data_IF_853101293461
#
_entry.id   IF_853101293461
#
_cell.length_a   1.000
_cell.length_b   1.000
_cell.length_c   1.000
_cell.angle_alpha   90.00
_cell.angle_beta   90.00
_cell.angle_gamma   90.00
#
_symmetry.space_group_name_H-M   'P 1'
#
loop_
_entity.id
_entity.type
_entity.pdbx_description
1 polymer ?
#
# COMPACT_ATOMS: atom_id res chain seq x y z
N UNK A 1 22.41 -14.36 -28.56
CA UNK A 1 22.16 -14.21 -26.98
C UNK A 1 22.53 -13.34 -26.31
N UNK A 2 22.55 -11.94 -26.24
CA UNK A 2 23.28 -11.11 -25.71
C UNK A 2 23.12 -10.89 -24.26
N UNK A 3 24.57 -10.91 -23.53
CA UNK A 3 24.66 -11.11 -22.04
C UNK A 3 24.85 -9.41 -21.78
N UNK A 4 23.77 -9.31 -21.31
CA UNK A 4 23.73 -8.29 -20.72
C UNK A 4 24.30 -8.48 -19.35
N UNK A 5 25.42 -7.62 -19.10
CA UNK A 5 26.16 -7.13 -17.99
C UNK A 5 25.31 -7.14 -16.90
N UNK A 6 25.20 -7.12 -15.45
CA UNK A 6 24.22 -6.91 -14.52
C UNK A 6 25.07 -5.44 -14.03
N UNK A 7 24.46 -4.32 -14.35
CA UNK A 7 24.15 -2.59 -13.89
C UNK A 7 24.06 -2.61 -12.54
N UNK A 8 24.18 -3.73 -11.48
CA UNK A 8 24.17 -3.34 -10.08
C UNK A 8 23.00 -2.99 -9.73
N UNK A 9 21.80 -3.34 -10.56
CA UNK A 9 20.47 -3.55 -9.84
C UNK A 9 20.44 -4.47 -8.98
N UNK A 10 20.54 -4.88 -7.83
CA UNK A 10 19.88 -5.80 -7.16
C UNK A 10 18.60 -6.85 -7.72
N UNK A 11 19.16 -7.66 -8.15
CA UNK A 11 17.62 -8.73 -8.52
C UNK A 11 16.95 -8.77 -7.09
N UNK A 12 15.74 -7.97 -7.03
CA UNK A 12 14.52 -8.14 -6.22
C UNK A 12 14.25 -8.99 -7.03
N UNK A 13 13.91 -10.43 -5.77
CA UNK A 13 12.87 -11.34 -6.55
C UNK A 13 11.56 -11.02 -6.39
N UNK A 14 11.00 -10.58 -7.26
CA UNK A 14 9.66 -10.14 -6.64
C UNK A 14 9.02 -11.34 -7.13
N UNK A 15 9.25 -12.83 -7.35
CA UNK A 15 8.25 -14.02 -7.73
C UNK A 15 8.39 -14.07 -5.86
N UNK A 16 8.95 -13.92 -4.64
CA UNK A 16 8.87 -14.48 -3.39
C UNK A 16 7.95 -13.39 -2.80
N UNK A 17 7.93 -12.26 -3.40
CA UNK A 17 7.56 -10.83 -2.22
C UNK A 17 5.94 -11.14 -2.37
N UNK A 18 5.62 -11.36 -4.20
CA UNK A 18 4.48 -11.67 -4.33
C UNK A 18 3.24 -12.87 -3.61
N UNK A 19 3.62 -13.90 -3.65
CA UNK A 19 3.38 -15.36 -2.62
C UNK A 19 2.60 -15.47 -1.82
N UNK A 20 1.20 -15.47 -1.88
CA UNK A 20 0.57 -15.67 -0.52
C UNK A 20 0.82 -17.14 -0.06
N UNK A 21 0.85 -16.91 1.17
CA UNK A 21 1.14 -18.02 1.76
C UNK A 21 0.28 -18.48 3.05
N UNK A 22 -0.61 -17.70 3.19
CA UNK A 22 -2.33 -17.91 4.40
C UNK A 22 -3.42 -18.06 3.29
N UNK A 23 -4.17 -18.56 4.41
CA UNK A 23 -5.66 -18.21 3.79
C UNK A 23 -6.05 -16.97 3.71
N UNK A 24 -6.43 -16.68 2.61
CA UNK A 24 -7.09 -15.00 2.33
C UNK A 24 -8.54 -14.70 2.90
N UNK A 25 -9.33 -16.04 3.60
CA UNK A 25 -10.54 -15.28 3.69
C UNK A 25 -10.58 -15.38 5.56
N UNK A 26 -9.72 -15.63 5.62
CA UNK A 26 -9.13 -15.78 7.40
C UNK A 26 -8.71 -14.62 7.67
N UNK A 27 -7.36 -14.27 6.80
CA UNK A 27 -6.46 -12.77 6.72
C UNK A 27 -7.94 -11.90 6.72
N UNK A 28 -9.18 -11.60 6.13
CA UNK A 28 -10.08 -10.71 6.00
C UNK A 28 -11.33 -10.68 6.85
N UNK A 29 -11.19 -11.60 7.39
CA UNK A 29 -11.79 -11.69 9.02
C UNK A 29 -11.24 -11.39 10.31
N UNK A 30 -9.64 -11.72 10.29
CA UNK A 30 -8.80 -10.28 11.17
C UNK A 30 -8.68 -9.71 11.01
N UNK A 31 -8.31 -8.81 9.28
CA UNK A 31 -8.42 -7.69 9.34
C UNK A 31 -9.76 -6.91 9.55
N UNK A 32 -11.05 -7.28 9.41
CA UNK A 32 -12.02 -6.68 9.44
C UNK A 32 -12.40 -6.42 11.29
N UNK A 33 -12.23 -7.72 11.63
CA UNK A 33 -12.01 -7.47 12.88
C UNK A 33 -11.50 -6.45 13.90
N UNK A 34 -10.09 -6.31 13.89
CA UNK A 34 -8.84 -5.42 14.31
C UNK A 34 -9.38 -3.85 13.85
N UNK A 35 -9.61 -3.74 12.58
CA UNK A 35 -9.62 -2.39 11.90
C UNK A 35 -11.23 -1.72 12.69
N UNK A 36 -11.25 -0.48 13.02
CA UNK A 36 -12.45 0.25 13.26
C UNK A 36 -12.78 1.20 12.14
N UNK A 37 -11.66 1.45 10.96
CA UNK A 37 -11.61 2.29 10.73
C UNK A 37 -11.87 1.98 9.24
N UNK A 38 -11.21 3.18 8.27
CA UNK A 38 -11.57 2.17 6.75
C UNK A 38 -9.56 1.24 6.45
N UNK A 39 -10.18 0.01 5.60
CA UNK A 39 -9.21 -1.05 5.44
C UNK A 39 -9.17 -0.71 4.15
N UNK A 40 -7.84 -0.86 3.17
CA UNK A 40 -7.34 -0.50 2.15
C UNK A 40 -6.58 -2.08 1.84
N UNK A 41 -6.81 -2.89 0.61
CA UNK A 41 -6.13 -3.80 0.00
C UNK A 41 -5.45 -3.65 -1.13
N UNK A 42 -3.58 -3.61 -2.00
CA UNK A 42 -3.69 -3.43 -2.67
C UNK A 42 -3.61 -4.81 -3.23
N UNK A 43 -3.73 -5.15 -4.18
CA UNK A 43 -4.08 -6.67 -4.76
C UNK A 43 -4.11 -6.92 -6.27
N UNK A 44 -3.54 -8.48 -6.58
CA UNK A 44 -3.92 -8.52 -7.78
C UNK A 44 -4.75 -8.86 -8.85
N UNK A 45 -4.59 -8.56 -10.10
CA UNK A 45 -5.61 -8.98 -10.52
C UNK A 45 -6.47 -10.46 -9.85
N UNK A 46 -6.22 -11.57 -10.06
CA UNK A 46 -6.75 -12.82 -9.97
C UNK A 46 -7.58 -12.57 -7.98
N UNK A 47 -7.19 -11.65 -7.19
CA UNK A 47 -7.58 -12.01 -5.56
C UNK A 47 -9.06 -10.33 -5.71
N UNK A 48 -8.92 -9.66 -6.44
CA UNK A 48 -10.02 -8.16 -6.49
C UNK A 48 -11.31 -8.46 -6.72
N UNK A 49 -11.69 -9.73 -6.90
CA UNK A 49 -12.84 -10.41 -7.28
C UNK A 49 -13.36 -11.29 -5.73
N UNK A 50 -12.23 -11.91 -5.26
CA UNK A 50 -12.83 -12.60 -3.81
C UNK A 50 -12.76 -11.24 -2.55
N UNK A 51 -11.81 -10.51 -2.38
CA UNK A 51 -11.51 -9.14 -1.57
C UNK A 51 -12.94 -8.41 -2.12
N UNK A 52 -13.40 -8.20 -2.59
CA UNK A 52 -14.50 -6.82 -2.99
C UNK A 52 -15.77 -7.83 -2.82
N UNK A 53 -15.71 -9.16 -3.01
CA UNK A 53 -16.75 -9.53 -2.67
C UNK A 53 -17.30 -10.02 -1.32
N UNK A 54 -15.69 -10.17 -0.26
CA UNK A 54 -16.06 -9.96 0.73
C UNK A 54 -16.24 -8.79 1.52
N UNK A 55 -15.88 -7.73 1.16
CA UNK A 55 -16.44 -6.33 1.63
C UNK A 55 -18.28 -6.17 1.10
N UNK A 56 -18.56 -6.27 -0.26
CA UNK A 56 -19.32 -6.33 -0.97
C UNK A 56 -20.40 -6.82 0.05
N UNK A 57 -20.75 -8.45 0.62
CA UNK A 57 -21.25 -8.39 1.79
C UNK A 57 -21.45 -8.19 3.27
N UNK A 58 -20.51 -7.24 3.47
CA UNK A 58 -20.78 -6.48 4.34
C UNK A 58 -21.48 -5.18 3.78
N UNK A 59 -20.97 -4.58 2.98
CA UNK A 59 -21.76 -3.36 2.43
C UNK A 59 -23.45 -3.81 2.05
N UNK A 60 -24.17 -4.78 2.18
CA UNK A 60 -25.17 -5.42 1.93
C UNK A 60 -26.16 -5.70 3.25
N UNK A 61 -25.02 -5.49 4.08
CA UNK A 61 -25.38 -5.53 5.32
C UNK A 61 -25.79 -4.56 6.34
N UNK A 62 -25.80 -3.53 5.18
CA UNK A 62 -25.01 -2.00 6.18
C UNK A 62 -24.02 -1.74 7.25
N UNK A 63 -22.91 -2.36 6.86
CA UNK A 63 -21.75 -2.59 7.76
C UNK A 63 -20.63 -1.39 7.33
N UNK A 64 -20.96 -0.67 6.59
CA UNK A 64 -19.48 -0.05 5.66
C UNK A 64 -20.13 -0.15 4.54
N UNK A 65 -19.29 0.74 3.14
CA UNK A 65 -19.30 0.82 2.42
C UNK A 65 -18.01 0.39 1.33
N UNK A 66 -17.73 -0.48 0.13
CA UNK A 66 -16.88 -1.33 -0.41
C UNK A 66 -16.49 -0.28 -1.92
N UNK A 67 -15.35 0.54 -2.84
CA UNK A 67 -14.78 0.72 -3.89
C UNK A 67 -13.98 0.02 -4.39
N UNK A 68 -13.76 -0.32 -5.84
CA UNK A 68 -12.22 -0.54 -6.35
C UNK A 68 -11.67 0.61 -6.02
N UNK A 69 -10.37 1.04 -6.01
CA UNK A 69 -8.99 1.74 -6.05
C UNK A 69 -8.58 1.28 -6.70
N UNK A 70 -7.69 2.41 -8.07
CA UNK A 70 -6.94 2.12 -9.15
C UNK A 70 -5.68 3.43 -8.94
N UNK A 71 -4.27 2.56 -8.47
CA UNK A 71 -3.36 3.25 -8.86
C UNK A 71 -2.69 3.54 -10.30
N UNK A 72 -2.87 4.28 -11.01
CA UNK A 72 -2.78 4.70 -12.66
C UNK A 72 -0.92 4.98 -12.49
N UNK A 73 -0.49 4.25 -12.92
CA UNK A 73 1.26 4.83 -13.12
C UNK A 73 1.69 5.72 -14.03
N UNK A 74 1.94 7.02 -13.80
CA UNK A 74 2.23 7.59 -14.68
C UNK A 74 3.69 7.33 -15.32
N UNK A 75 4.80 6.54 -14.61
CA UNK A 75 5.33 5.82 -15.61
C UNK A 75 5.71 4.40 -15.59
N UNK A 76 4.58 3.99 -16.65
CA UNK A 76 4.61 2.05 -15.96
C UNK A 76 6.50 2.01 -17.02
N UNK A 77 6.43 0.79 -16.38
CA UNK A 77 7.75 0.16 -17.26
C UNK A 77 7.52 -0.44 -18.71
N UNK A 78 8.41 -0.21 -19.50
CA UNK A 78 8.48 -0.04 -20.95
C UNK A 78 9.21 -1.61 -21.21
N UNK A 79 9.31 -2.54 -20.12
CA UNK A 79 9.77 -4.19 -20.61
C UNK A 79 8.82 -4.68 -21.41
N UNK A 80 9.01 -5.10 -22.04
CA UNK A 80 8.09 -5.99 -22.95
C UNK A 80 7.44 -5.33 -24.28
N UNK A 81 7.48 -3.65 -23.81
CA UNK A 81 6.14 -2.74 -24.07
C UNK A 81 5.93 -3.02 -25.69
N UNK A 82 7.05 -3.73 -26.69
CA UNK A 82 7.08 -4.32 -28.29
C UNK A 82 6.12 -5.07 -28.07
N UNK A 83 5.74 -6.19 -27.50
CA UNK A 83 5.08 -7.49 -27.70
C UNK A 83 3.81 -7.58 -26.71
N UNK A 84 3.60 -6.86 -25.39
CA UNK A 84 2.73 -6.56 -24.88
C UNK A 84 2.23 -5.04 -24.00
N UNK A 85 0.85 -5.12 -23.88
CA UNK A 85 0.76 -3.61 -22.83
C UNK A 85 1.18 -3.66 -21.80
N UNK A 86 1.64 -2.12 -21.70
CA UNK A 86 2.79 -2.42 -20.33
C UNK A 86 1.56 -2.25 -19.05
N UNK A 87 2.14 -2.79 -17.80
CA UNK A 87 1.15 -2.83 -16.62
C UNK A 87 0.88 -1.72 -16.34
N UNK A 88 0.37 -0.58 -16.13
CA UNK A 88 0.26 0.87 -16.15
C UNK A 88 -0.60 0.75 -14.87
N UNK A 89 -1.40 -0.38 -13.84
CA UNK A 89 -2.18 0.14 -13.06
C UNK A 89 -1.35 -0.94 -12.05
N UNK A 90 -2.12 -0.91 -10.62
CA UNK A 90 -2.72 -1.27 -9.98
C UNK A 90 -3.78 -1.34 -9.10
N UNK A 91 -4.55 -2.74 -8.21
CA UNK A 91 -5.75 -2.49 -7.63
C UNK A 91 -5.67 -2.65 -6.20
N UNK A 92 -6.39 -1.74 -6.17
CA UNK A 92 -6.90 -1.77 -4.24
C UNK A 92 -8.22 -2.02 -4.18
N UNK A 93 -8.64 -2.52 -2.88
CA UNK A 93 -9.84 -2.57 -2.21
C UNK A 93 -9.97 -1.94 -0.97
N UNK A 94 -10.84 -0.78 -1.53
CA UNK A 94 -11.41 0.03 -0.39
C UNK A 94 -12.44 -0.36 0.66
N UNK A 95 -12.69 -0.45 1.88
CA UNK A 95 -13.77 -0.74 2.40
C UNK A 95 -13.77 0.41 3.64
N UNK A 96 -15.00 1.10 4.01
CA UNK A 96 -15.27 2.21 4.94
C UNK A 96 -16.04 1.54 5.52
N UNK A 97 -15.81 1.05 7.29
CA UNK A 97 -16.28 0.67 7.96
C UNK A 97 -17.90 1.89 8.50
N UNK A 98 -18.82 2.03 8.70
CA UNK A 98 -20.41 2.58 9.21
C UNK A 98 -19.44 3.50 10.32
N UNK A 99 -19.47 4.69 9.89
CA UNK A 99 -18.96 6.00 11.07
C UNK A 99 -17.69 6.19 10.79
N UNK A 100 -16.85 5.65 9.93
CA UNK A 100 -15.56 5.46 10.15
C UNK A 100 -14.98 6.97 9.21
N UNK A 101 -13.99 7.46 9.91
CA UNK A 101 -13.56 8.51 9.14
C UNK A 101 -13.52 8.59 7.61
N UNK A 102 -13.51 9.63 7.18
CA UNK A 102 -13.64 9.61 5.99
C UNK A 102 -13.28 11.60 5.16
N UNK A 103 -11.78 11.98 4.97
CA UNK A 103 -11.39 13.49 4.94
C UNK A 103 -11.52 14.06 3.59
N UNK A 104 -11.55 12.74 2.83
CA UNK A 104 -11.49 13.29 1.57
C UNK A 104 -13.18 14.08 0.63
N UNK A 105 -12.63 15.12 0.20
CA UNK A 105 -14.08 15.30 -0.40
C UNK A 105 -14.39 15.56 -2.00
N UNK A 106 -15.12 14.38 -2.72
CA UNK A 106 -15.15 14.44 -4.12
C UNK A 106 -14.40 13.53 -4.64
N UNK A 107 -13.19 13.06 -4.30
CA UNK A 107 -11.83 12.49 -4.57
C UNK A 107 -12.17 11.46 -5.18
N UNK A 108 -11.62 11.20 -6.88
CA UNK A 108 -12.03 10.29 -7.79
C UNK A 108 -11.32 8.57 -7.14
N UNK A 109 -11.73 7.77 -7.44
CA UNK A 109 -11.07 6.09 -7.14
C UNK A 109 -9.75 5.93 -7.85
N UNK A 110 -9.57 6.80 -9.06
CA UNK A 110 -8.19 6.89 -9.63
C UNK A 110 -7.11 7.94 -8.84
N UNK A 111 -5.80 6.59 -8.77
CA UNK A 111 -5.34 7.55 -7.99
C UNK A 111 -3.79 8.04 -9.05
N UNK A 112 -3.31 8.88 -9.66
CA UNK A 112 -2.28 9.09 -10.93
C UNK A 112 -0.81 9.70 -9.90
N UNK A 113 -0.14 8.20 -10.23
CA UNK A 113 1.29 8.51 -9.45
C UNK A 113 2.32 8.19 -9.91
N UNK A 114 3.93 8.88 -9.83
CA UNK A 114 4.66 7.45 -10.29
C UNK A 114 5.21 6.15 -9.57
N UNK A 115 5.49 4.98 -10.16
CA UNK A 115 6.24 3.82 -9.30
C UNK A 115 7.30 4.46 -9.18
N UNK A 116 7.43 4.04 -7.67
CA UNK A 116 8.82 4.51 -7.46
C UNK A 116 9.92 3.33 -7.23
N UNK A 117 11.38 3.66 -7.32
CA UNK A 117 12.23 3.05 -7.02
C UNK A 117 13.34 2.74 -6.08
N UNK A 118 12.05 1.81 -4.87
CA UNK A 118 12.59 1.43 -3.53
C UNK A 118 14.00 0.50 -3.67
N UNK A 119 14.97 0.69 -2.75
CA UNK A 119 16.38 -0.39 -2.58
C UNK A 119 15.84 -1.30 -1.57
N UNK A 120 14.38 -0.97 -0.91
CA UNK A 120 14.11 -2.23 0.00
C UNK A 120 13.74 -2.95 -0.07
N UNK A 121 12.43 -2.71 -1.01
CA UNK A 121 11.17 -3.80 -1.36
C UNK A 121 11.37 -3.34 -2.65
N UNK A 122 10.92 -4.54 -3.54
CA UNK A 122 10.86 -4.92 -5.19
C UNK A 122 9.41 -3.81 -5.47
N UNK A 123 7.78 -4.07 -4.56
CA UNK A 123 6.37 -4.03 -4.72
C UNK A 123 6.20 -2.43 -3.76
N UNK A 124 7.30 -1.55 -3.26
CA UNK A 124 7.24 -0.79 -2.22
C UNK A 124 5.71 0.39 -3.06
N UNK A 125 5.34 0.67 -2.75
CA UNK A 125 3.92 1.42 -3.17
C UNK A 125 4.89 3.02 -3.04
N UNK A 126 4.39 4.09 -3.99
CA UNK A 126 4.55 5.55 -3.93
C UNK A 126 4.03 6.03 -2.39
N UNK A 127 5.23 6.90 -1.85
CA UNK A 127 5.25 7.61 -0.75
C UNK A 127 3.70 8.49 -0.87
N UNK A 128 3.85 9.55 -2.05
CA UNK A 128 2.58 10.70 -2.33
C UNK A 128 1.34 9.85 -2.43
N UNK A 129 0.76 8.75 -2.68
CA UNK A 129 0.14 7.74 -3.08
C UNK A 129 -0.81 7.13 -1.65
N UNK A 130 0.20 7.12 -0.79
CA UNK A 130 -0.02 6.21 0.12
C UNK A 130 -0.40 7.73 1.66
N UNK A 131 0.47 8.17 1.48
CA UNK A 131 0.08 9.91 2.05
C UNK A 131 -1.21 10.20 2.06
N UNK A 132 -1.95 10.10 1.01
CA UNK A 132 -2.77 10.63 0.04
C UNK A 132 -4.24 9.49 0.95
N UNK A 133 -3.50 8.38 0.73
CA UNK A 133 -4.51 7.46 1.59
C UNK A 133 -4.94 7.36 2.96
N UNK A 134 -3.71 7.71 3.38
CA UNK A 134 -3.84 7.94 4.74
C UNK A 134 -4.70 9.13 5.29
N UNK A 135 -4.13 10.38 4.86
CA UNK A 135 -5.14 11.56 5.34
C UNK A 135 -6.77 11.17 5.06
N UNK A 136 -6.70 10.90 3.54
CA UNK A 136 -8.43 10.72 3.65
C UNK A 136 -9.38 9.74 4.87
N UNK A 137 -8.19 8.85 5.30
CA UNK A 137 -8.72 8.28 5.74
C UNK A 137 -8.43 7.75 7.65
N UNK A 138 -7.63 8.33 7.93
CA UNK A 138 -7.45 8.82 9.24
C UNK A 138 -7.28 10.57 9.53
N UNK A 139 -7.34 10.33 10.87
CA UNK A 139 -7.19 11.66 11.58
C UNK A 139 -6.01 11.53 12.25
N UNK A 140 -5.08 12.75 12.99
CA UNK A 140 -3.79 12.67 13.86
C UNK A 140 -4.23 11.82 15.21
N UNK A 141 -3.11 11.29 15.37
CA UNK A 141 -2.78 10.53 16.22
C UNK A 141 -3.65 8.75 16.21
N UNK A 142 -4.20 8.77 15.22
CA UNK A 142 -5.04 7.17 14.73
C UNK A 142 -3.96 6.34 14.40
N UNK A 143 -4.08 5.25 14.64
CA UNK A 143 -3.12 3.54 14.28
C UNK A 143 -3.37 3.59 12.52
N UNK A 144 -2.28 3.42 11.82
CA UNK A 144 -2.17 3.15 10.80
C UNK A 144 -1.49 0.88 11.28
N UNK A 145 -2.23 0.25 10.89
CA UNK A 145 -1.82 -1.07 10.64
C UNK A 145 -1.65 -1.61 9.63
N UNK A 146 -0.23 -2.25 9.08
CA UNK A 146 0.02 -3.20 8.02
C UNK A 146 0.36 -4.33 8.17
N UNK A 147 -0.47 -4.92 7.73
CA UNK A 147 -0.05 -6.62 8.63
C UNK A 147 0.92 -7.40 7.49
N UNK A 148 1.31 -6.09 6.24
CA UNK A 148 1.94 -6.74 5.33
C UNK A 148 3.41 -6.12 4.77
N UNK A 149 3.85 -5.27 5.92
CA UNK A 149 4.30 -4.27 5.73
C UNK A 149 6.04 -3.87 4.79
N UNK A 150 6.30 -4.94 4.93
CA UNK A 150 7.57 -4.73 3.38
C UNK A 150 8.72 -4.30 4.25
N UNK A 151 8.94 -3.05 3.57
CA UNK A 151 9.73 -1.79 3.75
C UNK A 151 9.31 -0.80 4.45
N UNK A 152 8.40 -0.99 5.38
CA UNK A 152 7.47 -0.42 6.17
C UNK A 152 7.43 1.18 5.81
N UNK A 153 6.92 1.63 4.76
CA UNK A 153 6.82 2.40 3.84
C UNK A 153 5.42 2.99 4.28
N UNK A 154 4.37 2.10 4.88
CA UNK A 154 3.20 2.81 5.41
C UNK A 154 2.83 3.31 6.54
N UNK A 155 4.06 2.73 7.76
CA UNK A 155 4.98 3.16 8.99
C UNK A 155 5.42 4.62 8.82
N UNK A 156 6.38 4.73 8.03
CA UNK A 156 7.13 5.50 8.06
C UNK A 156 6.03 6.91 7.17
N UNK A 157 5.13 7.02 6.19
CA UNK A 157 3.88 7.82 5.47
C UNK A 157 3.45 7.99 6.99
N UNK A 158 2.44 7.12 7.92
CA UNK A 158 2.20 7.50 9.22
C UNK A 158 2.85 8.56 10.08
N UNK A 159 3.85 7.40 10.73
CA UNK A 159 4.71 8.68 11.60
C UNK A 159 4.90 10.36 10.92
N UNK A 160 5.36 10.76 9.18
CA UNK A 160 5.32 11.54 8.95
C UNK A 160 4.30 12.61 9.08
N UNK A 161 3.68 11.93 9.00
CA UNK A 161 2.04 12.84 8.92
C UNK A 161 1.00 12.59 10.90
N UNK A 162 2.24 12.90 11.59
CA UNK A 162 0.99 12.51 12.70
C UNK A 162 0.18 11.14 13.46
N UNK A 163 0.39 10.26 12.80
CA UNK A 163 0.00 8.69 12.82
C UNK A 163 0.46 8.09 13.98
N UNK A 164 0.01 7.65 14.67
CA UNK A 164 0.98 6.18 14.89
C UNK A 164 0.68 4.67 14.48
N UNK A 165 1.63 3.75 14.04
CA UNK A 165 1.42 3.07 13.60
C UNK A 165 2.02 1.63 13.87
N UNK A 166 1.71 0.52 13.62
CA UNK A 166 2.10 -1.07 13.93
C UNK A 166 2.13 -1.39 12.59
N UNK A 167 3.33 -2.28 12.56
CA UNK A 167 3.84 -3.06 10.90
C UNK A 167 4.11 -4.48 11.64
N UNK A 168 4.01 -5.38 10.41
CA UNK A 168 4.02 -6.80 10.87
C UNK A 168 4.94 -6.89 9.82
N UNK A 169 6.16 -7.92 9.38
CA UNK A 169 6.76 -8.21 8.62
C UNK A 169 7.60 -9.69 8.25
N UNK A 170 7.56 -10.43 7.92
CA UNK A 170 7.66 -11.83 8.02
C UNK A 170 9.37 -11.83 7.49
N UNK A 171 10.05 -11.57 6.54
CA UNK A 171 11.16 -11.20 6.06
C UNK A 171 11.33 -10.48 6.88
N UNK A 172 12.75 -11.07 7.77
CA UNK A 172 14.13 -10.27 8.64
C UNK A 172 14.29 -9.45 7.75
N UNK A 173 14.88 -9.75 6.33
CA UNK A 173 15.62 -8.47 5.88
C UNK A 173 15.60 -7.47 5.75
N UNK A 174 13.63 -7.18 5.06
CA UNK A 174 12.85 -6.81 4.97
C UNK A 174 12.36 -5.78 6.24
N UNK A 175 12.21 -6.30 7.20
CA UNK A 175 12.04 -5.93 8.56
C UNK A 175 12.93 -5.17 9.18
N UNK A 176 14.45 -5.44 9.23
CA UNK A 176 15.60 -4.65 9.70
C UNK A 176 15.78 -3.40 8.41
N UNK A 177 15.35 -3.25 7.20
CA UNK A 177 15.89 -2.31 6.59
C UNK A 177 14.72 -1.22 6.87
N UNK A 178 13.47 -2.09 6.71
CA UNK A 178 12.33 -0.75 7.22
C UNK A 178 12.55 0.07 8.71
N UNK A 179 12.99 -1.25 9.82
CA UNK A 179 13.16 -0.49 10.78
C UNK A 179 15.03 0.54 11.13
N UNK A 180 15.77 0.79 10.18
CA UNK A 180 16.59 1.38 10.06
C UNK A 180 16.22 2.77 9.03
N UNK A 181 15.57 2.51 8.13
CA UNK A 181 14.37 4.09 7.48
C UNK A 181 13.73 4.66 8.78
N UNK A 182 12.98 3.93 9.41
CA UNK A 182 12.33 4.78 10.39
C UNK A 182 13.02 5.50 11.59
N UNK A 183 13.62 4.71 11.86
CA UNK A 183 15.34 5.14 12.51
C UNK A 183 15.90 6.57 12.62
N UNK A 184 16.30 6.30 11.17
CA UNK A 184 16.97 7.68 10.15
C UNK A 184 15.82 8.85 9.84
N UNK A 185 14.56 8.76 10.00
CA UNK A 185 13.50 9.75 10.32
C UNK A 185 13.46 10.29 11.50
N UNK A 186 14.30 11.48 11.33
CA UNK A 186 14.50 12.86 12.43
C UNK A 186 13.57 13.95 12.87
N UNK A 187 12.20 14.00 12.11
CA UNK A 187 11.55 14.94 11.90
C UNK A 187 11.70 16.08 10.98
N UNK A 188 12.54 16.55 10.79
CA UNK A 188 13.30 17.42 9.95
C UNK A 188 12.89 18.20 9.09
N UNK A 189 11.36 17.41 8.26
CA UNK A 189 10.42 18.31 7.16
C UNK A 189 9.71 18.88 7.78
N UNK A 190 9.89 19.04 9.36
CA UNK A 190 8.39 20.96 9.34
C UNK A 190 8.96 21.70 9.88
N UNK A 191 10.22 21.98 9.42
CA UNK A 191 10.89 23.75 9.64
C UNK A 191 10.78 24.45 7.97
N UNK A 192 10.70 23.69 7.43
CA UNK A 192 10.94 23.90 5.48
C UNK A 192 9.77 24.79 5.55
N UNK A 193 8.90 25.52 6.01
CA UNK A 193 8.00 26.06 5.84
C UNK A 193 7.90 27.77 5.87
N UNK A 194 8.65 27.98 6.36
CA UNK A 194 8.39 29.60 6.95
C UNK A 194 9.78 30.53 6.52
N UNK A 195 9.80 30.68 5.14
CA UNK A 195 11.27 31.43 5.05
C UNK A 195 10.75 31.98 3.10
#
# INVERSE_FOLDING_TARGET
MVNRQDNGLRNLNKDKADIITFNLSNFLDEIYRLTSGSIIIFCGINQVSQIYNYFADKQNNKQGTTRQLIWKKTNPSPMNGQYIYLSGIENAIWFKKRGATFNAHCKNTVFEFPSGRSKIHPTEKNHELLKDLILDNSNEGDIIFDPCAGSLAHCLVAKENGRRYVGCELNKEYFDSGIERLKQWHGEKLIKKNS
#
